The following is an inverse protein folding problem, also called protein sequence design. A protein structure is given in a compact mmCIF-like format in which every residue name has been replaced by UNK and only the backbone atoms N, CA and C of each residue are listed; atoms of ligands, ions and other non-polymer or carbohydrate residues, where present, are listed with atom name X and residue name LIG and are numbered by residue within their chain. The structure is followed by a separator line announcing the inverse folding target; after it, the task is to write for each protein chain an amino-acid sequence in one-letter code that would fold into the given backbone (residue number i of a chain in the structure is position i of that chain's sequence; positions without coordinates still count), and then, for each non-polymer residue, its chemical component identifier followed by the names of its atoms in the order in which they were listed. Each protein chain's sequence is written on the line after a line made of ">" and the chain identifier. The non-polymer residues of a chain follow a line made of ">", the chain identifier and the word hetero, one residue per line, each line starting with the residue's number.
data_IF_719956227625
#
_entry.id   IF_719956227625
#
_cell.length_a   1.000
_cell.length_b   1.000
_cell.length_c   1.000
_cell.angle_alpha   90.00
_cell.angle_beta   90.00
_cell.angle_gamma   90.00
#
_symmetry.space_group_name_H-M   'P 1'
#
loop_
_entity.id
_entity.type
_entity.pdbx_description
1 polymer ?
#
# COMPACT_ATOMS: atom_id res chain seq x y z
N UNK A 1 18.27 -5.03 -14.95
CA UNK A 1 17.08 -4.19 -14.93
C UNK A 1 17.10 -2.76 -16.04
N UNK A 2 17.89 -3.23 -17.04
CA UNK A 2 17.65 -2.87 -18.51
C UNK A 2 17.60 -3.54 -19.66
N UNK A 3 16.46 -4.59 -19.73
CA UNK A 3 16.73 -5.67 -20.37
C UNK A 3 16.11 -4.85 -22.04
N UNK A 4 15.99 -3.91 -22.43
CA UNK A 4 15.40 -3.03 -23.32
C UNK A 4 15.85 -3.52 -25.29
N UNK A 5 16.87 -4.39 -25.01
CA UNK A 5 17.61 -5.14 -26.61
C UNK A 5 17.41 -6.55 -26.45
N UNK A 6 16.55 -6.78 -25.35
CA UNK A 6 16.77 -8.65 -24.94
C UNK A 6 15.48 -9.34 -25.75
N UNK A 7 15.59 -9.68 -26.70
CA UNK A 7 14.34 -10.43 -27.53
C UNK A 7 14.88 -11.88 -27.68
N UNK A 8 15.00 -12.27 -25.88
CA UNK A 8 15.35 -13.78 -25.33
C UNK A 8 14.75 -14.24 -24.51
N UNK A 9 14.73 -15.29 -23.79
CA UNK A 9 14.58 -15.79 -22.89
C UNK A 9 14.48 -14.63 -21.23
N UNK A 10 15.00 -14.02 -21.46
CA UNK A 10 15.66 -13.30 -20.55
C UNK A 10 14.74 -12.09 -20.57
N UNK A 11 14.42 -11.54 -21.61
CA UNK A 11 12.83 -10.60 -21.58
C UNK A 11 11.16 -10.99 -21.66
N UNK A 12 11.29 -12.72 -22.23
CA UNK A 12 10.31 -13.37 -22.56
C UNK A 12 9.41 -13.50 -20.79
N UNK A 13 8.19 -13.44 -20.84
CA UNK A 13 7.20 -13.84 -19.78
C UNK A 13 7.79 -15.72 -19.60
N UNK A 14 7.93 -15.96 -18.34
CA UNK A 14 8.09 -17.33 -18.61
C UNK A 14 6.81 -17.99 -17.28
N UNK A 15 6.02 -18.71 -17.80
CA UNK A 15 4.88 -19.01 -17.16
C UNK A 15 4.81 -20.11 -17.04
N UNK A 16 5.61 -21.16 -16.78
CA UNK A 16 6.53 -22.35 -15.98
C UNK A 16 6.81 -21.70 -14.61
N UNK A 17 6.02 -21.13 -13.47
CA UNK A 17 6.18 -21.17 -12.36
C UNK A 17 6.22 -22.23 -11.48
N UNK A 18 7.40 -21.82 -10.17
CA UNK A 18 7.66 -22.62 -9.83
C UNK A 18 6.47 -22.45 -8.40
N UNK A 19 6.37 -23.01 -7.33
CA UNK A 19 5.70 -22.97 -5.47
C UNK A 19 5.56 -21.50 -5.43
N UNK A 20 7.07 -20.93 -5.54
CA UNK A 20 6.80 -19.71 -5.00
C UNK A 20 5.86 -18.08 -6.07
N UNK A 21 6.30 -18.69 -7.51
CA UNK A 21 5.89 -18.41 -7.96
C UNK A 21 4.08 -18.30 -8.47
N UNK A 22 3.26 -19.87 -8.12
CA UNK A 22 1.97 -19.75 -7.61
C UNK A 22 1.97 -18.98 -6.52
N UNK A 23 2.22 -18.98 -5.55
CA UNK A 23 2.10 -18.41 -4.35
C UNK A 23 2.22 -16.92 -4.11
N UNK A 24 3.11 -16.31 -5.19
CA UNK A 24 3.15 -14.71 -5.71
C UNK A 24 1.79 -14.26 -6.51
N UNK A 25 1.60 -14.91 -7.32
CA UNK A 25 0.37 -14.69 -8.08
C UNK A 25 -0.90 -15.27 -7.10
N UNK A 26 -0.88 -16.10 -6.56
CA UNK A 26 -2.02 -16.14 -5.80
C UNK A 26 -2.14 -14.92 -4.31
N UNK A 27 -1.47 -14.49 -4.26
CA UNK A 27 -1.04 -13.40 -3.17
C UNK A 27 -1.76 -12.06 -3.92
N UNK A 28 -0.44 -11.64 -5.39
CA UNK A 28 -1.22 -10.20 -5.91
C UNK A 28 -2.68 -10.00 -6.59
N UNK A 29 -2.88 -11.86 -6.92
CA UNK A 29 -4.45 -11.37 -7.49
C UNK A 29 -5.32 -10.89 -6.03
N UNK A 30 -5.28 -11.49 -5.01
CA UNK A 30 -5.80 -11.30 -3.95
C UNK A 30 -6.02 -9.67 -3.30
N UNK A 31 -4.64 -9.19 -3.63
CA UNK A 31 -4.60 -7.69 -3.34
C UNK A 31 -5.00 -6.68 -4.26
N UNK A 32 -5.28 -7.38 -5.40
CA UNK A 32 -5.56 -6.83 -6.39
C UNK A 32 -7.57 -6.40 -6.26
N UNK A 33 -7.62 -7.85 -5.99
CA UNK A 33 -9.42 -7.89 -5.69
C UNK A 33 -9.75 -7.18 -4.56
N UNK A 34 -8.88 -7.13 -3.30
CA UNK A 34 -9.03 -5.75 -2.20
C UNK A 34 -9.07 -4.77 -3.15
N UNK A 35 -7.89 -4.06 -3.38
CA UNK A 35 -8.22 -2.74 -3.90
C UNK A 35 -9.10 -2.34 -5.08
N UNK A 36 -9.80 -3.87 -5.62
CA UNK A 36 -10.96 -3.02 -6.29
C UNK A 36 -11.90 -2.96 -5.60
N UNK A 37 -12.08 -4.16 -4.91
CA UNK A 37 -13.46 -4.36 -3.61
C UNK A 37 -13.71 -2.85 -2.53
N UNK A 38 -12.62 -2.06 -2.32
CA UNK A 38 -12.49 -1.12 -1.24
C UNK A 38 -12.88 0.37 -1.76
N UNK A 39 -13.69 1.00 -2.53
CA UNK A 39 -13.25 2.49 -2.84
C UNK A 39 -12.43 3.46 -2.12
N UNK A 40 -12.16 3.24 -1.38
CA UNK A 40 -11.03 3.99 0.05
C UNK A 40 -9.92 3.74 -0.73
N UNK A 41 -9.61 2.69 -0.97
CA UNK A 41 -8.11 2.31 -1.81
C UNK A 41 -7.81 3.14 -2.90
N UNK A 42 -8.56 3.69 -3.54
CA UNK A 42 -8.96 4.39 -4.99
C UNK A 42 -9.55 5.59 -4.86
N UNK A 43 -9.68 6.20 -3.99
CA UNK A 43 -10.04 7.62 -4.09
C UNK A 43 -9.45 8.52 -5.11
N UNK A 44 -10.03 9.09 -5.67
CA UNK A 44 -9.63 10.14 -6.51
C UNK A 44 -8.96 11.76 -5.77
N UNK A 45 -9.62 11.71 -4.48
CA UNK A 45 -9.12 12.93 -3.97
C UNK A 45 -8.60 12.52 -2.35
N UNK A 46 -7.42 13.32 -2.02
CA UNK A 46 -6.68 13.53 -0.91
C UNK A 46 -7.30 13.33 0.39
N UNK A 47 -6.98 12.33 1.31
CA UNK A 47 -7.41 12.22 2.83
C UNK A 47 -6.81 13.50 3.38
N UNK A 48 -7.31 14.28 4.17
CA UNK A 48 -7.14 15.82 4.74
C UNK A 48 -6.74 15.50 6.48
N UNK A 49 -7.33 14.28 7.09
CA UNK A 49 -7.05 14.13 7.94
C UNK A 49 -7.91 15.38 9.19
N UNK A 50 -8.62 16.33 8.55
CA UNK A 50 -9.13 17.05 8.99
C UNK A 50 -10.80 16.25 9.66
N UNK A 51 -10.94 16.79 11.21
CA UNK A 51 -12.42 16.36 11.36
C UNK A 51 -13.96 16.65 11.17
N UNK A 52 -14.27 15.61 10.34
CA UNK A 52 -15.58 16.16 9.87
C UNK A 52 -16.94 16.11 10.54
N UNK A 53 -17.86 16.90 10.81
CA UNK A 53 -18.77 17.02 11.74
C UNK A 53 -19.63 16.77 11.83
N UNK A 54 -19.97 16.63 10.04
CA UNK A 54 -21.33 15.64 9.48
C UNK A 54 -21.44 13.83 10.39
N UNK A 55 -20.06 13.74 9.76
CA UNK A 55 -19.83 12.41 10.14
C UNK A 55 -19.14 12.14 11.42
N UNK A 56 -18.37 12.67 12.07
CA UNK A 56 -18.44 12.74 13.75
C UNK A 56 -16.60 11.92 13.26
N UNK A 57 -15.80 12.34 12.31
CA UNK A 57 -14.98 11.13 12.40
C UNK A 57 -13.72 11.96 11.55
N UNK A 58 -12.78 11.98 11.47
CA UNK A 58 -11.68 12.05 10.16
C UNK A 58 -11.44 11.08 9.39
N UNK A 59 -11.35 11.58 8.07
CA UNK A 59 -11.01 10.72 6.82
C UNK A 59 -9.88 9.93 6.94
N UNK A 60 -9.06 10.24 7.51
CA UNK A 60 -7.83 9.28 7.97
C UNK A 60 -7.21 9.92 9.62
N UNK A 61 -6.99 9.13 10.16
CA UNK A 61 -5.61 8.72 11.33
C UNK A 61 -5.02 8.07 11.36
N UNK A 62 -3.43 9.42 11.17
CA UNK A 62 -2.14 8.31 11.38
C UNK A 62 -1.64 8.45 12.81
N UNK A 63 -1.71 6.66 13.52
CA UNK A 63 -1.19 6.17 14.38
C UNK A 63 0.20 5.99 14.37
N UNK A 64 1.37 6.16 15.62
CA UNK A 64 2.83 6.02 16.18
C UNK A 64 2.38 4.62 16.57
N UNK A 65 3.50 3.70 16.62
CA UNK A 65 3.38 2.14 17.12
C UNK A 65 3.22 2.18 18.53
N UNK A 66 2.73 3.17 19.11
CA UNK A 66 2.29 3.23 20.51
C UNK A 66 0.39 3.34 20.42
N UNK A 67 0.09 3.35 19.39
CA UNK A 67 -1.17 3.22 18.91
C UNK A 67 -1.82 5.19 18.93
N UNK A 68 -1.21 5.90 19.72
CA UNK A 68 -1.47 7.25 19.83
C UNK A 68 -1.23 7.91 17.98
N UNK A 69 -2.35 9.27 18.12
CA UNK A 69 -1.92 9.94 16.75
C UNK A 69 -0.46 10.61 16.92
N UNK A 70 -0.10 10.19 15.54
CA UNK A 70 1.70 10.53 15.82
C UNK A 70 1.68 11.79 15.62
N UNK A 71 2.19 12.63 16.64
CA UNK A 71 2.54 13.94 16.49
C UNK A 71 3.89 14.24 15.45
N UNK A 72 4.62 15.63 15.13
CA UNK A 72 4.86 16.14 14.23
C UNK A 72 6.52 15.61 14.46
N UNK A 73 7.02 15.42 15.47
CA UNK A 73 7.98 15.27 16.00
C UNK A 73 8.56 13.77 15.64
N UNK A 74 7.84 12.54 15.79
CA UNK A 74 7.51 11.45 15.14
C UNK A 74 7.69 11.26 13.50
N UNK A 75 6.68 12.46 13.09
CA UNK A 75 6.65 12.47 11.63
C UNK A 75 7.75 12.66 11.17
N UNK A 76 8.51 13.59 11.75
CA UNK A 76 9.83 13.95 11.61
C UNK A 76 11.46 12.82 11.99
N UNK A 77 10.81 11.98 12.45
CA UNK A 77 12.06 11.26 13.26
C UNK A 77 12.52 10.30 11.72
N UNK A 78 13.41 10.71 11.55
CA UNK A 78 14.48 9.19 10.16
C UNK A 78 14.95 8.44 10.98
N UNK A 79 14.07 7.85 12.09
CA UNK A 79 14.70 6.17 12.55
C UNK A 79 13.02 5.84 12.70
N UNK A 80 12.17 6.44 12.59
CA UNK A 80 10.60 5.98 12.22
C UNK A 80 10.82 4.96 11.35
N UNK A 81 10.39 3.61 11.77
CA UNK A 81 10.20 2.55 11.01
C UNK A 81 8.98 2.06 10.84
N UNK A 82 7.90 2.43 11.96
CA UNK A 82 6.56 1.60 11.94
C UNK A 82 5.58 2.86 12.15
N UNK A 83 4.19 2.37 11.80
CA UNK A 83 3.18 4.08 11.05
C UNK A 83 2.26 2.82 10.99
N UNK A 84 0.92 3.43 11.48
CA UNK A 84 -0.81 2.73 11.33
C UNK A 84 -1.46 3.96 10.43
N UNK A 85 -2.33 3.19 9.97
CA UNK A 85 -3.14 4.25 9.20
C UNK A 85 -4.79 3.59 9.64
N UNK A 86 -5.47 4.62 10.43
CA UNK A 86 -6.66 4.00 10.85
C UNK A 86 -7.97 5.20 9.49
#
# INVERSE_FOLDING_TARGET
>A
NNAYCQDSEIGWINWDLDEDGEALLKFVTRVIKLRQTYPILRRSRFLVGDYNEEIGVKDVTWLAPDGNEMSVEQWHDANGRCLCIL
#
